data_IF_793508423211
#
_entry.id   IF_793508423211
#
_cell.length_a   1.000
_cell.length_b   1.000
_cell.length_c   1.000
_cell.angle_alpha   90.00
_cell.angle_beta   90.00
_cell.angle_gamma   90.00
#
_symmetry.space_group_name_H-M   'P 1'
#
loop_
_entity.id
_entity.type
_entity.pdbx_description
1 polymer ?
#
# COMPACT_ATOMS: atom_id res chain seq x y z
N UNK A 1 7.27 4.81 -7.03
CA UNK A 1 7.97 5.42 -8.55
C UNK A 1 8.57 4.71 -9.18
N UNK A 2 9.46 4.85 -10.52
CA UNK A 2 10.36 4.35 -11.24
C UNK A 2 11.83 5.04 -10.50
N UNK A 3 12.72 4.37 -10.54
CA UNK A 3 14.20 4.80 -10.11
C UNK A 3 14.67 6.15 -10.92
N UNK A 4 14.07 6.53 -11.83
CA UNK A 4 14.51 7.85 -12.78
C UNK A 4 13.81 8.91 -12.14
N UNK A 5 13.13 8.82 -11.46
CA UNK A 5 12.08 9.71 -10.92
C UNK A 5 12.71 10.89 -10.39
N UNK A 6 12.47 12.05 -10.61
CA UNK A 6 12.77 13.52 -9.98
C UNK A 6 12.46 13.35 -8.00
N UNK A 7 11.24 12.68 -8.08
CA UNK A 7 11.30 12.49 -6.55
C UNK A 7 11.76 11.49 -5.83
N UNK A 8 12.69 10.53 -6.81
CA UNK A 8 13.46 9.46 -6.13
C UNK A 8 14.40 9.49 -5.09
N UNK A 9 14.83 11.16 -5.34
CA UNK A 9 15.89 11.33 -4.78
C UNK A 9 15.87 11.86 -3.31
N UNK A 10 14.48 11.95 -2.84
CA UNK A 10 14.04 12.14 -1.60
C UNK A 10 14.10 10.95 -0.62
N UNK A 11 14.24 11.54 0.56
CA UNK A 11 14.36 10.24 1.38
C UNK A 11 12.56 10.21 1.85
N UNK A 12 11.71 11.38 2.04
CA UNK A 12 10.50 10.79 2.03
C UNK A 12 9.41 11.84 1.08
N UNK A 13 7.99 11.17 1.03
CA UNK A 13 7.51 11.94 0.22
C UNK A 13 6.32 12.32 1.00
N UNK A 14 6.08 14.07 1.04
CA UNK A 14 4.84 14.61 1.69
C UNK A 14 3.81 14.72 0.76
N UNK A 15 2.80 14.95 1.72
CA UNK A 15 1.42 14.94 0.72
C UNK A 15 1.37 16.27 -0.64
N UNK A 16 2.33 17.92 -0.39
CA UNK A 16 2.29 18.27 -1.60
C UNK A 16 3.03 17.87 -2.61
N UNK A 17 4.11 17.35 -2.44
CA UNK A 17 4.51 15.94 -3.27
C UNK A 17 3.82 15.65 -4.45
N UNK A 18 2.42 14.70 -3.51
CA UNK A 18 1.68 13.82 -4.46
C UNK A 18 0.21 14.81 -5.12
N UNK A 19 0.29 16.09 -4.21
CA UNK A 19 -0.89 16.81 -5.24
C UNK A 19 -1.06 17.23 -6.91
N UNK A 20 0.03 16.71 -7.28
CA UNK A 20 -0.04 17.43 -8.82
C UNK A 20 0.75 16.25 -9.79
N UNK A 21 0.77 14.98 -8.86
CA UNK A 21 1.23 14.10 -9.76
C UNK A 21 -0.26 12.55 -10.15
N UNK A 22 -0.13 11.72 -10.99
CA UNK A 22 -0.83 11.00 -10.97
C UNK A 22 -1.04 9.92 -10.21
N UNK A 23 -2.25 9.82 -9.29
CA UNK A 23 -1.76 8.73 -8.27
C UNK A 23 -2.60 7.36 -8.66
N UNK A 24 -2.14 6.35 -8.24
CA UNK A 24 -2.16 4.63 -8.48
C UNK A 24 -3.21 4.66 -6.92
N UNK A 25 -4.35 4.59 -6.81
CA UNK A 25 -5.33 4.12 -5.68
C UNK A 25 -4.93 3.19 -5.07
N UNK A 26 -4.93 2.01 -4.20
CA UNK A 26 -6.01 1.02 -3.91
C UNK A 26 -7.10 1.02 -3.89
N UNK A 27 -7.98 0.97 -4.80
CA UNK A 27 -9.25 -0.09 -4.84
C UNK A 27 -10.45 -0.21 -3.45
N UNK A 28 -9.31 -0.77 -2.12
CA UNK A 28 -10.60 -1.06 -1.38
C UNK A 28 -10.88 0.17 -0.66
N UNK A 29 -12.18 0.12 -0.21
CA UNK A 29 -12.57 1.50 0.54
C UNK A 29 -12.23 1.66 1.53
N UNK A 30 -11.99 0.85 2.64
CA UNK A 30 -11.30 0.86 3.79
C UNK A 30 -9.95 1.78 3.62
N UNK A 31 -8.83 1.57 3.10
CA UNK A 31 -7.80 1.79 2.73
C UNK A 31 -8.05 3.26 1.98
N UNK A 32 -9.01 3.33 1.18
CA UNK A 32 -9.50 4.89 0.66
C UNK A 32 -9.83 5.55 1.72
N UNK A 33 -10.49 5.29 2.47
CA UNK A 33 -11.04 6.49 3.71
C UNK A 33 -9.82 6.81 4.78
N UNK A 34 -9.03 5.63 4.85
CA UNK A 34 -7.82 5.84 5.43
C UNK A 34 -6.92 7.09 4.88
N UNK A 35 -6.81 6.96 3.58
CA UNK A 35 -5.72 8.02 3.00
C UNK A 35 -6.56 8.96 2.95
N UNK A 36 -7.76 9.27 2.58
CA UNK A 36 -8.87 10.31 2.23
C UNK A 36 -8.50 10.86 3.79
N UNK A 37 -8.93 10.84 4.81
CA UNK A 37 -8.34 11.33 6.57
C UNK A 37 -7.05 11.35 6.54
N UNK A 38 -5.82 10.88 6.19
CA UNK A 38 -4.41 11.05 5.66
C UNK A 38 -4.64 12.57 4.81
N UNK A 39 -4.70 12.63 4.31
CA UNK A 39 -4.90 13.98 3.18
C UNK A 39 -5.86 14.80 3.77
N UNK A 40 -7.00 14.52 4.21
CA UNK A 40 -7.80 15.46 4.84
C UNK A 40 -8.48 16.37 3.65
N UNK A 41 -8.86 18.13 3.99
CA UNK A 41 -9.38 18.10 2.46
C UNK A 41 -8.79 18.07 0.84
N UNK A 42 -7.41 18.21 1.61
CA UNK A 42 -6.54 18.07 -0.33
C UNK A 42 -7.05 16.63 -0.96
N UNK A 43 -7.36 15.46 -0.37
CA UNK A 43 -8.29 14.53 -1.07
C UNK A 43 -8.40 14.54 -2.07
N UNK A 44 -9.59 15.80 -2.12
CA UNK A 44 -10.55 15.57 -3.48
C UNK A 44 -9.77 16.72 -4.59
N UNK A 45 -8.53 17.08 -4.46
CA UNK A 45 -7.62 17.39 -5.45
C UNK A 45 -6.49 16.74 -6.04
N UNK A 46 -6.86 15.28 -5.33
CA UNK A 46 -5.75 14.82 -6.05
C UNK A 46 -6.02 14.26 -7.31
N UNK A 47 -5.00 14.30 -8.00
CA UNK A 47 -4.97 13.40 -9.40
C UNK A 47 -4.89 12.12 -9.54
N UNK A 48 -6.50 11.85 -9.32
CA UNK A 48 -6.32 10.08 -9.04
C UNK A 48 -6.23 9.39 -10.40
N UNK A 49 -5.48 8.57 -11.15
CA UNK A 49 -5.57 8.39 -12.41
C UNK A 49 -5.61 7.46 -13.14
N UNK A 50 -5.63 5.90 -11.73
CA UNK A 50 -5.93 4.54 -11.38
C UNK A 50 -6.61 4.46 -10.15
N UNK A 51 -7.25 3.20 -10.16
CA UNK A 51 -7.52 2.41 -9.01
C UNK A 51 -6.56 1.13 -9.32
N UNK A 52 -6.78 0.50 -8.40
CA UNK A 52 -6.34 -1.24 -8.57
C UNK A 52 -6.18 -1.95 -7.46
N UNK A 53 -7.12 -2.74 -7.62
CA UNK A 53 -6.95 -4.10 -6.78
C UNK A 53 -6.10 -4.85 -6.77
N UNK A 54 -5.05 -4.79 -6.90
CA UNK A 54 -3.64 -5.29 -7.03
C UNK A 54 -2.50 -5.05 -7.04
N UNK A 55 -1.66 -4.94 -6.23
CA UNK A 55 -0.14 -4.34 -5.89
C UNK A 55 0.71 -4.91 -7.36
N UNK A 56 0.40 -5.60 -7.60
CA UNK A 56 1.20 -5.78 -8.62
C UNK A 56 1.24 -5.54 -10.27
N UNK A 57 -0.13 -5.19 -10.44
CA UNK A 57 -0.58 -4.50 -11.30
C UNK A 57 -0.20 -2.99 -11.24
N UNK A 58 -0.33 -2.20 -9.84
CA UNK A 58 0.11 -0.90 -9.31
C UNK A 58 1.55 -0.62 -9.77
N UNK A 59 2.09 -1.79 -9.67
CA UNK A 59 3.36 -1.88 -10.04
C UNK A 59 3.88 -1.58 -11.21
N UNK A 60 3.10 -2.48 -11.90
CA UNK A 60 3.93 -2.41 -13.45
C UNK A 60 3.37 -0.84 -14.50
N UNK A 61 1.92 -0.49 -13.88
CA UNK A 61 1.59 0.66 -13.96
C UNK A 61 3.01 1.76 -13.56
N UNK A 62 3.53 2.07 -12.64
CA UNK A 62 4.48 3.09 -11.97
C UNK A 62 5.96 2.57 -13.27
N UNK A 63 5.94 1.07 -13.17
CA UNK A 63 7.23 0.87 -14.13
C UNK A 63 7.38 1.31 -15.78
N UNK A 64 5.97 2.00 -16.28
CA UNK A 64 5.84 2.24 -17.17
C UNK A 64 5.60 3.75 -16.99
N UNK A 65 5.88 4.24 -16.25
CA UNK A 65 5.67 5.74 -16.20
C UNK A 65 4.21 6.46 -15.64
N UNK A 66 3.00 5.95 -15.97
CA UNK A 66 1.64 5.58 -15.74
C UNK A 66 1.28 6.32 -14.56
N UNK A 67 1.70 6.33 -13.62
CA UNK A 67 1.52 7.38 -11.88
C UNK A 67 1.99 6.59 -11.32
N UNK A 68 1.63 7.16 -9.92
CA UNK A 68 2.39 6.71 -8.60
C UNK A 68 1.55 5.92 -7.44
N UNK A 69 1.57 4.66 -7.76
CA UNK A 69 1.07 3.86 -6.79
C UNK A 69 1.54 4.10 -4.67
N UNK A 70 0.20 4.24 -4.24
CA UNK A 70 0.03 4.45 -2.91
C UNK A 70 0.27 2.58 -2.75
N UNK A 71 1.26 2.26 -1.62
CA UNK A 71 1.06 0.68 -1.45
C UNK A 71 2.13 0.77 0.19
N UNK A 72 1.62 -0.51 0.71
CA UNK A 72 2.42 -0.67 2.10
C UNK A 72 3.78 -1.16 1.77
N UNK A 73 4.69 -0.91 2.75
CA UNK A 73 5.98 -1.23 3.14
C UNK A 73 5.80 -2.38 2.68
N UNK A 74 6.77 -3.09 1.82
CA UNK A 74 7.17 -4.91 1.24
C UNK A 74 6.25 -5.84 0.47
N UNK A 75 5.03 -4.18 -0.06
CA UNK A 75 3.92 -4.64 -1.73
C UNK A 75 5.64 -5.03 -2.68
N UNK A 76 6.61 -3.63 -2.80
CA UNK A 76 7.56 -4.01 -4.33
C UNK A 76 8.16 -5.20 -3.86
N UNK A 77 7.94 -5.88 -2.62
CA UNK A 77 9.30 -7.68 -3.11
C UNK A 77 9.15 -8.32 -4.95
N UNK A 78 7.91 -8.33 -5.06
CA UNK A 78 7.87 -8.86 -6.73
C UNK A 78 7.69 -7.88 -7.95
N UNK A 79 8.32 -6.37 -7.61
CA UNK A 79 9.02 -5.57 -8.40
C UNK A 79 10.13 -5.48 -8.44
N UNK A 80 11.08 -5.17 -9.94
CA UNK A 80 12.09 -4.70 -10.09
C UNK A 80 12.80 -3.66 -9.66
N UNK A 81 13.54 -4.11 -8.23
CA UNK A 81 14.07 -2.61 -8.01
C UNK A 81 15.01 -1.78 -8.30
N UNK A 82 15.46 -2.44 -9.73
CA UNK A 82 16.25 -1.39 -10.48
C UNK A 82 14.83 -0.77 -11.47
N UNK A 83 14.21 -0.81 -11.16
CA UNK A 83 12.62 -0.31 -11.95
C UNK A 83 11.96 0.84 -11.06
N UNK A 84 11.36 0.38 -9.90
CA UNK A 84 10.85 0.81 -9.07
C UNK A 84 10.98 0.98 -7.64
N UNK A 85 11.60 2.18 -7.01
CA UNK A 85 11.63 2.18 -5.79
C UNK A 85 10.21 2.72 -4.59
N UNK A 86 10.45 2.42 -4.14
CA UNK A 86 9.70 2.84 -2.79
C UNK A 86 10.11 4.03 -1.83
N UNK A 87 9.34 4.50 -1.65
CA UNK A 87 9.23 5.96 -0.37
C UNK A 87 8.70 6.17 0.59
N UNK A 88 8.99 6.14 1.72
CA UNK A 88 8.30 6.30 2.73
C UNK A 88 7.15 7.65 2.92
N UNK A 89 6.13 7.66 3.31
CA UNK A 89 5.13 9.14 3.26
C UNK A 89 5.39 9.83 4.46
N UNK A 90 5.10 10.88 4.80
CA UNK A 90 5.19 11.71 5.48
C UNK A 90 4.06 13.25 5.61
N UNK A 91 3.61 13.21 6.81
CA UNK A 91 3.68 12.38 8.23
C UNK A 91 3.46 10.78 7.66
N UNK A 92 3.79 10.18 8.42
CA UNK A 92 3.40 8.63 8.21
C UNK A 92 2.24 7.84 8.75
N UNK A 93 2.12 6.97 7.94
CA UNK A 93 0.59 6.54 7.66
C UNK A 93 0.89 4.58 8.23
N UNK A 94 0.30 4.39 9.52
CA UNK A 94 0.48 3.20 9.55
C UNK A 94 -0.70 2.21 8.93
N UNK A 95 -0.43 0.90 8.52
CA UNK A 95 -0.84 -0.22 7.83
C UNK A 95 -0.98 -1.33 8.68
N UNK A 96 -1.77 -2.09 9.45
CA UNK A 96 -2.39 -3.33 10.03
C UNK A 96 -2.45 -3.88 8.99
N UNK A 97 -1.90 -5.61 8.99
CA UNK A 97 -2.49 -6.98 8.34
C UNK A 97 -2.95 -7.75 9.87
N UNK A 98 -4.31 -7.80 9.64
CA UNK A 98 -4.81 -8.90 10.74
C UNK A 98 -5.36 -9.74 10.35
N UNK A 99 -5.25 -11.06 11.05
CA UNK A 99 -5.64 -12.43 10.64
C UNK A 99 -6.88 -12.68 11.46
N UNK A 100 -8.16 -12.86 11.05
CA UNK A 100 -9.41 -12.73 12.15
C UNK A 100 -10.02 -14.10 12.04
N UNK A 101 -10.47 -14.73 12.72
CA UNK A 101 -11.31 -16.23 12.69
C UNK A 101 -12.51 -16.18 13.48
N UNK A 102 -13.69 -16.76 13.08
CA UNK A 102 -14.60 -16.48 13.85
C UNK A 102 -14.59 -17.52 15.00
N UNK A 103 -15.12 -17.23 15.92
CA UNK A 103 -15.15 -17.88 17.54
C UNK A 103 -16.32 -18.69 17.70
N UNK A 104 -16.33 -19.80 18.01
CA UNK A 104 -17.74 -20.90 18.49
C UNK A 104 -17.90 -21.96 17.78
N UNK A 105 -16.84 -22.27 16.76
CA UNK A 105 -17.27 -23.11 15.16
C UNK A 105 -16.59 -24.05 15.58
N UNK A 106 -17.10 -25.35 15.01
CA UNK A 106 -15.66 -26.34 15.39
C UNK A 106 -14.62 -26.18 13.42
N UNK A 107 -13.43 -26.11 13.85
CA UNK A 107 -12.46 -25.72 12.68
C UNK A 107 -11.65 -27.75 12.90
N UNK A 108 -11.65 -27.68 11.21
CA UNK A 108 -10.78 -28.79 10.85
C UNK A 108 -9.13 -28.75 11.78
N UNK A 109 -8.46 -30.02 12.41
CA UNK A 109 -7.36 -30.07 12.61
C UNK A 109 -6.50 -29.18 12.57
N UNK A 110 -6.35 -29.35 10.87
CA UNK A 110 -5.52 -28.15 9.82
C UNK A 110 -5.30 -26.68 10.41
N UNK A 111 -6.71 -26.39 10.83
CA UNK A 111 -6.90 -25.07 10.68
C UNK A 111 -6.33 -24.59 12.34
N UNK A 112 -6.95 -25.58 13.14
CA UNK A 112 -6.61 -25.16 14.69
C UNK A 112 -5.10 -25.28 15.02
N UNK A 113 -4.45 -26.23 13.94
CA UNK A 113 -2.62 -26.64 14.30
C UNK A 113 -2.26 -24.99 13.95
N UNK A 114 -2.71 -24.23 13.03
CA UNK A 114 -2.38 -23.22 12.02
C UNK A 114 -2.75 -21.74 13.22
N UNK A 115 -3.91 -22.17 13.94
CA UNK A 115 -3.97 -20.97 15.00
C UNK A 115 -3.16 -20.91 16.32
N UNK A 116 -2.83 -22.37 16.44
CA UNK A 116 -1.71 -22.36 17.20
C UNK A 116 -0.43 -22.24 17.26
N UNK A 117 0.21 -22.10 15.71
CA UNK A 117 1.55 -21.57 15.26
C UNK A 117 1.13 -20.27 15.25
N UNK A 118 0.52 -19.28 14.68
CA UNK A 118 0.45 -18.26 14.61
C UNK A 118 0.04 -17.37 16.07
N UNK A 119 -0.07 -18.26 17.26
CA UNK A 119 -0.30 -17.64 18.36
C UNK A 119 0.65 -18.12 19.04
N UNK A 120 1.52 -19.23 19.16
CA UNK A 120 3.47 -19.09 18.97
C UNK A 120 4.21 -17.75 18.49
N UNK A 121 3.62 -17.54 17.35
CA UNK A 121 4.77 -16.72 16.47
C UNK A 121 4.63 -14.85 16.99
N UNK A 122 3.38 -15.18 18.06
CA UNK A 122 3.49 -13.52 18.34
C UNK A 122 4.00 -13.01 19.57
N UNK A 123 4.60 -13.91 20.35
CA UNK A 123 5.83 -14.47 21.20
C UNK A 123 7.18 -13.22 20.78
#
# INVERSE_FOLDING_TARGET
MRSDDPLAVKEVITKKDLMNIPLILPERVTVQSELANWFGKDFYWLNIAFTSNLGTNAGILAMHGLGYPISIEGATRYWSREMVIQKRLFPEIEANTVIAWRRNIPYSPAIHKFIEEINAFKA
#
